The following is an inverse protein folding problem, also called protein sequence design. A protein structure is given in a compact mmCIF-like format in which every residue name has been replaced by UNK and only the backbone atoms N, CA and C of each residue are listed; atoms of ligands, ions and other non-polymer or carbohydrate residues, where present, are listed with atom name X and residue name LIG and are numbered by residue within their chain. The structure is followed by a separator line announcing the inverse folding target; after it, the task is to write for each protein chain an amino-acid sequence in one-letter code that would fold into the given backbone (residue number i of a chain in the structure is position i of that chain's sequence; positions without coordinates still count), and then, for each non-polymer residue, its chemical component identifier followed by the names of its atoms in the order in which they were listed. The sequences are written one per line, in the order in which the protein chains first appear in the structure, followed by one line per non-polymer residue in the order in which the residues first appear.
data_IF_195095644010
#
_entry.id   IF_195095644010
#
_cell.length_a   1.000
_cell.length_b   1.000
_cell.length_c   1.000
_cell.angle_alpha   90.00
_cell.angle_beta   90.00
_cell.angle_gamma   90.00
#
_symmetry.space_group_name_H-M   'P 1'
#
loop_
_entity.id
_entity.type
_entity.pdbx_description
1 polymer ?
#
# COMPACT_ATOMS: atom_id res chain seq x y z
N UNK A 1 20.53 -32.09 -7.24
CA UNK A 1 19.79 -30.58 -7.92
C UNK A 1 21.10 -29.70 -8.58
N UNK A 2 20.75 -29.72 -9.85
CA UNK A 2 21.66 -28.29 -10.62
C UNK A 2 21.66 -27.27 -9.84
N UNK A 3 23.05 -26.50 -9.48
CA UNK A 3 23.42 -25.90 -9.03
C UNK A 3 23.18 -24.45 -9.68
N UNK A 4 22.65 -23.17 -8.91
CA UNK A 4 22.78 -22.11 -9.52
C UNK A 4 23.40 -21.28 -10.87
N UNK A 5 24.46 -22.39 -11.27
CA UNK A 5 25.23 -22.04 -11.83
C UNK A 5 24.89 -22.66 -13.71
N UNK A 6 23.95 -23.48 -13.58
CA UNK A 6 23.30 -24.36 -14.47
C UNK A 6 22.11 -23.84 -15.46
N UNK A 7 21.16 -22.90 -14.82
CA UNK A 7 20.76 -22.03 -15.53
C UNK A 7 21.22 -20.62 -16.22
N UNK A 8 22.43 -20.69 -15.97
CA UNK A 8 22.65 -19.19 -16.12
C UNK A 8 22.01 -19.06 -18.09
N UNK A 9 22.01 -19.90 -18.95
CA UNK A 9 21.60 -19.53 -19.90
C UNK A 9 20.35 -19.06 -20.18
N UNK A 10 18.98 -19.93 -19.44
CA UNK A 10 17.96 -19.75 -19.61
C UNK A 10 17.52 -18.01 -19.04
N UNK A 11 18.42 -17.98 -18.02
CA UNK A 11 18.13 -16.93 -16.96
C UNK A 11 18.23 -15.69 -18.52
N UNK A 12 19.27 -15.52 -19.42
CA UNK A 12 19.75 -14.94 -20.01
C UNK A 12 18.70 -14.73 -21.11
N UNK A 13 18.20 -16.06 -22.04
CA UNK A 13 16.95 -16.06 -22.88
C UNK A 13 15.49 -15.33 -22.50
N UNK A 14 15.62 -15.78 -20.96
CA UNK A 14 14.37 -15.11 -20.06
C UNK A 14 14.61 -13.48 -20.33
N UNK A 15 15.25 -12.92 -19.85
CA UNK A 15 16.47 -11.59 -19.95
C UNK A 15 16.14 -11.12 -21.30
N UNK A 16 16.69 -11.51 -22.51
CA UNK A 16 16.26 -10.70 -23.87
C UNK A 16 14.77 -11.38 -23.78
N UNK A 17 14.19 -12.01 -23.81
CA UNK A 17 12.43 -12.18 -24.09
C UNK A 17 11.91 -11.18 -23.22
N UNK A 18 11.77 -10.76 -22.19
CA UNK A 18 11.62 -9.99 -21.42
C UNK A 18 11.96 -8.31 -21.67
N UNK A 19 13.18 -8.07 -22.29
CA UNK A 19 13.65 -6.84 -22.46
C UNK A 19 12.64 -6.71 -24.19
N UNK A 20 12.63 -7.44 -24.98
CA UNK A 20 11.75 -7.50 -26.29
C UNK A 20 10.31 -7.08 -26.03
N UNK A 21 9.75 -7.16 -25.12
CA UNK A 21 8.37 -7.01 -24.58
C UNK A 21 8.21 -5.69 -24.08
N UNK A 22 9.13 -4.69 -23.89
CA UNK A 22 8.86 -4.08 -23.17
C UNK A 22 8.60 -2.66 -24.46
N UNK A 23 7.97 -1.74 -23.87
CA UNK A 23 7.29 -0.92 -24.86
C UNK A 23 8.69 0.63 -24.57
N UNK A 24 8.39 1.21 -26.42
CA UNK A 24 9.28 2.12 -26.12
C UNK A 24 8.97 3.77 -24.99
N UNK A 25 9.97 3.93 -24.05
CA UNK A 25 9.84 4.59 -23.08
C UNK A 25 9.70 3.88 -21.48
N UNK A 26 9.38 2.98 -22.01
CA UNK A 26 8.92 1.92 -20.40
C UNK A 26 10.48 1.19 -20.14
N UNK A 27 11.09 1.22 -20.81
CA UNK A 27 13.10 0.83 -20.46
C UNK A 27 14.01 2.09 -19.51
N UNK A 28 13.87 1.28 -18.02
CA UNK A 28 15.02 2.44 -17.32
C UNK A 28 16.15 1.72 -17.62
N UNK A 29 17.05 2.84 -18.47
CA UNK A 29 18.13 2.38 -18.86
C UNK A 29 19.33 2.96 -18.27
N UNK A 30 19.30 3.80 -17.44
CA UNK A 30 19.71 4.58 -16.78
C UNK A 30 18.97 5.47 -15.36
N UNK A 31 19.53 5.22 -14.18
CA UNK A 31 18.84 5.40 -13.03
C UNK A 31 18.87 4.29 -11.98
N UNK A 32 19.25 3.37 -12.11
CA UNK A 32 19.53 2.34 -10.65
C UNK A 32 21.39 1.97 -10.61
N UNK A 33 21.99 2.89 -10.61
CA UNK A 33 23.50 3.28 -10.45
C UNK A 33 23.70 3.39 -8.79
N UNK A 34 23.77 2.38 -8.04
CA UNK A 34 24.25 3.23 -6.25
C UNK A 34 25.55 4.24 -6.45
N UNK A 35 24.87 5.03 -6.22
CA UNK A 35 25.99 6.33 -5.64
C UNK A 35 27.13 5.63 -5.64
N UNK A 36 28.21 5.68 -6.37
CA UNK A 36 29.54 5.40 -5.76
C UNK A 36 29.57 6.09 -4.00
N UNK A 37 30.33 5.23 -3.58
CA UNK A 37 30.37 5.67 -2.24
C UNK A 37 31.43 7.03 -2.28
N UNK A 38 30.63 8.22 -2.52
CA UNK A 38 31.14 9.38 -2.55
C UNK A 38 32.60 9.26 -0.86
N UNK A 39 33.67 10.14 -1.61
CA UNK A 39 35.35 10.07 -0.78
C UNK A 39 34.55 10.48 0.38
N UNK A 40 34.40 10.69 1.60
CA UNK A 40 34.14 10.94 3.01
C UNK A 40 34.64 11.95 3.37
N UNK A 41 33.76 13.51 3.07
CA UNK A 41 34.48 14.68 3.01
C UNK A 41 35.03 14.81 4.36
N UNK A 42 35.97 15.92 4.17
CA UNK A 42 36.49 16.20 5.73
C UNK A 42 35.47 16.59 6.95
N UNK A 43 36.44 16.96 7.71
CA UNK A 43 35.92 17.00 8.87
C UNK A 43 35.46 19.01 8.92
N UNK A 44 36.17 19.62 7.78
CA UNK A 44 35.93 20.89 7.97
C UNK A 44 35.08 20.75 6.57
N UNK A 45 34.42 20.20 5.98
CA UNK A 45 33.61 19.83 4.81
C UNK A 45 32.27 19.72 5.12
N UNK A 46 32.21 18.81 6.40
CA UNK A 46 31.36 18.38 7.62
C UNK A 46 30.64 19.48 7.87
N UNK A 47 31.51 20.70 9.06
CA UNK A 47 31.26 21.97 9.85
C UNK A 47 30.11 22.77 8.79
N UNK A 48 30.92 22.73 7.70
CA UNK A 48 30.87 23.63 6.76
C UNK A 48 29.15 23.48 6.42
N UNK A 49 29.29 22.57 6.28
CA UNK A 49 27.74 21.84 5.99
C UNK A 49 26.55 22.10 6.79
N UNK A 50 27.08 21.76 8.23
CA UNK A 50 26.39 21.56 9.35
C UNK A 50 26.26 23.40 9.48
N UNK A 51 27.24 24.52 9.36
CA UNK A 51 27.23 25.92 9.71
C UNK A 51 26.03 26.38 8.72
N UNK A 52 26.14 26.25 7.62
CA UNK A 52 25.43 26.56 6.10
C UNK A 52 23.91 26.22 6.50
N UNK A 53 23.47 25.45 7.37
CA UNK A 53 22.05 24.67 7.49
C UNK A 53 21.39 24.28 6.69
N UNK A 54 22.23 23.76 5.91
CA UNK A 54 21.50 23.14 4.32
C UNK A 54 20.10 22.27 4.53
N UNK A 55 19.95 21.35 5.70
CA UNK A 55 19.33 20.94 6.15
C UNK A 55 18.48 21.07 7.61
N UNK A 56 17.76 22.40 7.80
CA UNK A 56 17.68 22.72 8.84
C UNK A 56 15.68 22.75 9.05
N UNK A 57 15.10 21.80 10.15
CA UNK A 57 13.88 21.62 10.23
C UNK A 57 13.90 22.26 11.34
N UNK A 58 12.59 23.19 11.17
CA UNK A 58 11.91 24.28 11.59
C UNK A 58 10.89 23.52 12.29
N UNK A 59 10.60 23.53 14.01
CA UNK A 59 9.38 23.04 14.60
C UNK A 59 9.00 23.74 15.41
N UNK A 60 7.60 24.15 15.57
CA UNK A 60 7.21 24.53 16.34
C UNK A 60 5.90 23.47 17.44
N UNK A 61 5.67 23.47 18.77
CA UNK A 61 5.10 22.97 19.67
C UNK A 61 4.21 23.30 19.78
N UNK A 62 2.65 22.92 19.92
CA UNK A 62 1.44 23.24 19.95
C UNK A 62 0.78 22.25 20.93
N UNK A 63 -0.59 22.69 22.12
CA UNK A 63 -1.38 22.10 22.83
C UNK A 63 -2.40 22.42 22.48
N UNK A 64 -3.38 21.53 21.92
CA UNK A 64 -4.93 21.81 21.79
C UNK A 64 -5.74 21.34 23.07
N UNK A 65 -6.69 22.01 23.37
CA UNK A 65 -7.33 21.76 24.25
C UNK A 65 -8.19 20.52 23.49
N UNK A 66 -8.25 19.41 24.26
CA UNK A 66 -9.47 18.35 23.52
C UNK A 66 -10.46 18.46 23.00
N UNK A 67 -11.61 19.59 23.74
CA UNK A 67 -12.60 19.89 23.64
C UNK A 67 -12.40 20.74 22.23
N UNK A 68 -11.34 21.70 21.81
CA UNK A 68 -11.28 22.55 20.79
C UNK A 68 -11.05 21.42 19.45
N UNK A 69 -10.24 20.20 19.59
CA UNK A 69 -9.72 19.34 18.33
C UNK A 69 -11.16 19.68 17.23
N UNK A 70 -12.42 19.22 17.97
CA UNK A 70 -13.34 19.33 16.47
C UNK A 70 -13.44 20.58 15.78
N UNK A 71 -13.27 21.69 16.14
CA UNK A 71 -13.34 23.34 15.41
C UNK A 71 -12.30 23.48 14.87
N UNK A 72 -10.99 22.83 15.22
CA UNK A 72 -10.13 22.65 14.35
C UNK A 72 -9.72 21.90 13.48
N UNK A 73 -10.43 20.68 13.20
CA UNK A 73 -10.70 19.88 12.50
C UNK A 73 -11.79 20.24 11.00
N UNK A 74 -12.68 21.00 12.04
CA UNK A 74 -13.71 21.31 11.31
C UNK A 74 -13.29 22.65 9.89
N UNK A 75 -12.36 23.30 10.75
CA UNK A 75 -12.02 24.60 10.43
C UNK A 75 -11.83 24.93 8.35
N UNK A 76 -11.91 23.29 8.21
CA UNK A 76 -10.81 23.41 6.45
C UNK A 76 -9.31 23.92 6.29
N UNK A 77 -8.96 24.08 7.62
CA UNK A 77 -7.64 24.35 7.14
C UNK A 77 -6.71 22.87 7.75
N UNK A 78 -7.26 22.18 7.88
CA UNK A 78 -6.39 20.66 8.30
C UNK A 78 -6.79 19.55 6.67
N UNK A 79 -5.86 19.52 5.86
CA UNK A 79 -5.75 18.26 5.45
C UNK A 79 -5.83 16.98 5.85
N UNK A 80 -7.28 16.66 6.29
CA UNK A 80 -7.21 14.93 7.11
C UNK A 80 -7.42 14.23 6.52
N UNK A 81 -7.26 13.95 4.95
CA UNK A 81 -7.55 12.73 4.06
C UNK A 81 -5.64 12.61 3.17
N UNK A 82 -5.02 12.58 3.93
CA UNK A 82 -3.57 12.22 3.42
C UNK A 82 -4.24 10.80 2.15
N UNK A 83 -3.99 10.98 1.40
CA UNK A 83 -4.57 9.10 0.06
C UNK A 83 -3.56 7.91 1.03
N UNK A 84 -3.03 7.96 1.89
CA UNK A 84 -1.72 6.97 2.14
C UNK A 84 -2.12 6.28 3.67
N UNK A 85 -2.90 6.95 4.21
CA UNK A 85 -3.94 6.42 5.79
C UNK A 85 -5.39 6.28 5.50
N UNK A 86 -5.94 6.12 4.08
CA UNK A 86 -7.54 5.76 4.23
C UNK A 86 -7.93 4.51 4.65
N UNK A 87 -6.82 3.79 4.32
CA UNK A 87 -7.63 2.47 4.27
C UNK A 87 -7.18 1.78 6.45
N UNK A 88 -6.44 2.45 7.19
CA UNK A 88 -6.69 2.07 7.95
C UNK A 88 -7.32 2.85 9.35
N UNK A 89 -8.25 2.44 9.69
CA UNK A 89 -9.20 3.27 10.55
C UNK A 89 -9.22 2.16 12.14
N UNK A 90 -9.14 3.23 13.08
CA UNK A 90 -8.90 2.89 14.05
C UNK A 90 -10.20 2.01 14.87
N UNK A 91 -10.04 0.74 15.15
CA UNK A 91 -11.79 0.33 16.00
C UNK A 91 -12.02 1.15 17.18
N UNK A 92 -12.87 0.65 17.67
CA UNK A 92 -14.12 1.37 18.52
C UNK A 92 -13.25 1.43 19.97
N UNK A 93 -12.79 -0.41 20.03
CA UNK A 93 -11.72 -0.08 21.40
C UNK A 93 -10.67 0.78 21.11
N UNK A 94 -10.32 0.52 20.49
CA UNK A 94 -8.45 1.38 20.00
C UNK A 94 -9.03 3.06 20.03
N UNK A 95 -10.18 3.27 19.96
CA UNK A 95 -10.60 4.72 19.85
C UNK A 95 -10.89 4.83 21.92
N UNK A 96 -11.41 3.90 22.44
CA UNK A 96 -12.15 3.96 23.84
C UNK A 96 -10.55 4.10 24.65
N UNK A 97 -9.70 3.07 24.31
CA UNK A 97 -8.22 3.00 24.78
C UNK A 97 -7.70 4.38 24.88
N UNK A 98 -8.02 5.15 23.90
CA UNK A 98 -7.03 6.33 23.72
C UNK A 98 -7.53 7.20 24.48
N UNK A 99 -9.20 7.50 24.75
CA UNK A 99 -10.06 8.34 25.53
C UNK A 99 -9.87 7.99 27.21
N UNK A 100 -9.16 7.13 27.34
CA UNK A 100 -8.80 6.30 28.76
C UNK A 100 -8.18 6.57 28.83
N UNK A 101 -6.91 6.74 28.47
CA UNK A 101 -5.78 7.25 28.38
C UNK A 101 -5.85 8.64 28.87
N UNK A 102 -6.44 9.40 28.37
CA UNK A 102 -6.59 11.07 28.82
C UNK A 102 -7.45 11.05 30.03
N UNK A 103 -8.29 9.86 30.34
CA UNK A 103 -8.82 10.24 32.07
C UNK A 103 -7.79 9.93 33.08
N UNK A 104 -7.09 9.03 32.52
CA UNK A 104 -5.89 8.61 33.57
C UNK A 104 -4.85 9.70 33.46
N UNK A 105 -4.58 10.22 32.40
CA UNK A 105 -3.21 11.35 32.40
C UNK A 105 -1.95 10.61 32.19
N UNK A 106 -2.57 9.35 31.28
CA UNK A 106 -1.09 8.72 30.52
C UNK A 106 -0.95 9.72 29.38
N UNK A 107 0.41 9.94 29.04
CA UNK A 107 0.78 10.41 27.69
C UNK A 107 1.03 9.93 26.91
N UNK A 108 -0.17 10.85 25.78
CA UNK A 108 0.10 10.20 24.53
C UNK A 108 1.05 11.57 23.72
N UNK A 109 1.14 10.12 22.85
CA UNK A 109 2.53 10.41 21.52
C UNK A 109 1.40 11.72 21.06
N UNK A 110 2.69 13.13 20.67
CA UNK A 110 2.12 14.62 19.81
C UNK A 110 1.98 13.58 18.30
N UNK A 111 1.13 14.60 17.91
CA UNK A 111 0.40 15.12 16.40
C UNK A 111 1.32 15.22 15.99
N UNK A 112 1.69 15.01 14.78
CA UNK A 112 2.73 15.78 13.63
C UNK A 112 2.02 16.18 12.37
N UNK A 113 1.84 17.29 12.59
CA UNK A 113 1.67 18.85 11.43
C UNK A 113 2.85 19.33 10.18
N UNK A 114 2.44 19.02 9.06
CA UNK A 114 3.32 20.05 8.38
C UNK A 114 2.59 21.04 7.78
N UNK A 115 2.83 22.11 7.87
CA UNK A 115 2.55 23.48 7.22
C UNK A 115 2.88 23.68 6.01
N UNK A 116 1.68 23.73 4.68
CA UNK A 116 2.47 23.47 3.43
C UNK A 116 2.17 24.87 3.11
N UNK A 117 1.20 25.43 4.04
CA UNK A 117 0.85 26.97 3.58
C UNK A 117 0.98 28.01 4.35
N UNK A 118 0.88 29.06 4.87
CA UNK A 118 0.54 30.08 6.19
C UNK A 118 -0.96 29.62 6.54
N UNK A 119 -0.76 28.90 7.93
CA UNK A 119 -2.16 28.32 8.45
C UNK A 119 -3.11 27.10 7.73
N UNK A 120 -2.16 26.41 7.13
CA UNK A 120 -2.65 25.69 6.07
C UNK A 120 -1.79 24.11 6.31
N UNK A 121 -2.22 22.98 7.17
CA UNK A 121 -1.75 22.40 7.56
C UNK A 121 -2.08 20.54 7.22
N UNK A 122 -1.12 20.03 7.23
CA UNK A 122 -1.66 18.43 6.49
C UNK A 122 -1.09 17.44 7.64
N UNK A 123 -1.77 16.50 8.14
CA UNK A 123 -1.61 15.81 9.23
C UNK A 123 -0.38 14.59 9.33
N UNK A 124 0.42 14.77 9.30
CA UNK A 124 1.45 13.53 8.91
C UNK A 124 1.35 12.31 9.74
N UNK A 125 1.35 12.63 11.31
CA UNK A 125 1.03 11.22 12.15
C UNK A 125 0.11 11.97 13.45
N UNK A 126 -1.24 10.91 13.47
CA UNK A 126 -1.80 11.13 14.32
C UNK A 126 -3.41 11.55 14.03
N UNK A 127 -3.46 11.19 12.92
CA UNK A 127 -4.87 11.38 11.82
C UNK A 127 -5.76 10.67 12.90
N UNK A 128 -5.52 9.21 12.95
CA UNK A 128 -6.59 8.76 13.73
C UNK A 128 -6.86 8.77 15.17
N UNK A 129 -5.61 9.51 16.51
CA UNK A 129 -6.03 9.99 17.48
C UNK A 129 -6.53 11.28 17.23
N UNK A 130 -6.42 12.19 16.43
CA UNK A 130 -7.54 13.35 16.51
C UNK A 130 -9.22 13.07 15.96
N UNK A 131 -9.35 12.34 15.09
CA UNK A 131 -10.30 11.42 14.63
C UNK A 131 -11.17 10.89 16.08
N UNK A 132 -10.24 10.19 16.45
CA UNK A 132 -11.23 9.74 18.12
C UNK A 132 -11.58 10.34 18.84
N UNK A 133 -10.65 11.85 19.29
CA UNK A 133 -10.85 12.88 20.16
C UNK A 133 -12.29 13.84 19.53
N UNK A 134 -12.42 13.79 17.96
CA UNK A 134 -13.54 14.28 17.31
C UNK A 134 -14.27 13.68 17.97
N UNK A 135 -14.35 12.54 17.11
CA UNK A 135 -15.58 11.38 17.02
C UNK A 135 -16.55 11.52 18.50
N UNK A 136 -15.43 11.36 19.73
CA UNK A 136 -15.99 11.10 21.27
C UNK A 136 -16.30 12.85 21.17
N UNK A 137 -16.17 13.65 20.85
CA UNK A 137 -17.01 14.67 21.56
C UNK A 137 -17.99 15.28 20.98
N UNK A 138 -18.05 15.02 19.70
CA UNK A 138 -19.55 14.49 18.47
C UNK A 138 -20.40 13.64 19.14
N UNK A 139 -19.97 12.61 20.43
CA UNK A 139 -21.15 11.45 20.83
C UNK A 139 -21.52 10.46 19.72
N UNK A 140 -20.32 10.36 18.56
CA UNK A 140 -20.23 9.11 17.45
C UNK A 140 -20.61 7.69 18.14
N UNK A 141 -19.62 7.47 19.05
CA UNK A 141 -18.91 6.55 19.76
C UNK A 141 -19.87 6.59 21.22
N UNK A 142 -19.85 5.50 21.84
CA UNK A 142 -19.87 4.80 22.94
C UNK A 142 -18.98 4.29 23.74
N UNK A 143 -18.19 4.67 24.64
CA UNK A 143 -16.65 3.64 25.79
C UNK A 143 -17.18 2.34 25.13
N UNK A 144 -15.94 1.06 24.76
CA UNK A 144 -15.89 -0.06 25.00
C UNK A 144 -14.69 -0.50 25.30
N UNK A 145 -14.80 -1.81 25.52
CA UNK A 145 -13.18 -2.55 25.72
C UNK A 145 -12.31 -1.70 26.68
N UNK A 146 -12.69 -0.88 27.80
CA UNK A 146 -11.95 0.06 28.70
C UNK A 146 -11.14 -1.44 29.58
N UNK A 147 -10.01 -1.06 30.24
CA UNK A 147 -9.09 -1.88 30.47
C UNK A 147 -9.39 -1.32 32.42
N UNK A 148 -9.12 -0.45 32.63
CA UNK A 148 -9.42 0.35 34.41
C UNK A 148 -10.68 1.07 34.38
N UNK A 149 -11.10 1.68 33.67
CA UNK A 149 -12.64 2.51 33.83
C UNK A 149 -13.52 1.85 33.29
N UNK A 150 -13.97 0.38 33.01
CA UNK A 150 -14.77 -0.66 32.87
C UNK A 150 -15.96 0.16 32.67
N UNK A 151 -16.76 0.48 34.00
CA UNK A 151 -17.93 1.54 34.51
C UNK A 151 -18.28 2.61 33.34
N UNK A 152 -17.53 3.23 32.83
CA UNK A 152 -17.92 4.03 31.56
C UNK A 152 -17.85 3.22 30.48
N UNK A 153 -17.94 1.77 30.07
CA UNK A 153 -18.35 0.85 28.75
C UNK A 153 -19.67 1.55 28.68
N UNK A 154 -20.29 1.57 27.27
CA UNK A 154 -21.48 1.78 27.13
C UNK A 154 -21.74 3.73 27.49
N UNK A 155 -20.95 4.59 27.70
CA UNK A 155 -21.10 6.08 27.90
C UNK A 155 -20.61 6.48 26.51
N UNK A 156 -21.29 7.86 26.22
CA UNK A 156 -20.87 8.69 24.93
C UNK A 156 -20.45 9.84 26.14
N UNK A 157 -19.86 10.60 25.42
CA UNK A 157 -19.32 12.33 25.90
C UNK A 157 -20.18 12.70 27.10
N UNK A 158 -21.36 12.47 26.22
CA UNK A 158 -22.77 13.09 27.00
C UNK A 158 -23.35 12.80 28.46
N UNK A 159 -22.99 11.50 28.38
CA UNK A 159 -23.32 10.63 29.48
C UNK A 159 -22.70 10.35 30.60
N UNK A 160 -21.01 10.91 30.32
CA UNK A 160 -20.17 10.93 31.12
C UNK A 160 -20.57 11.68 32.61
N UNK A 161 -20.26 11.30 33.71
CA UNK A 161 -20.20 11.56 35.09
C UNK A 161 -19.74 13.12 35.20
N UNK A 162 -20.05 14.17 35.51
CA UNK A 162 -19.28 15.44 35.45
C UNK A 162 -18.40 15.91 36.00
N UNK A 163 -18.00 14.98 36.97
CA UNK A 163 -16.39 15.02 37.83
C UNK A 163 -15.54 14.52 36.13
N UNK A 164 -15.80 13.38 35.66
CA UNK A 164 -15.24 12.44 34.59
C UNK A 164 -14.84 13.63 33.29
N UNK A 165 -16.18 13.97 33.25
CA UNK A 165 -16.10 15.06 31.94
C UNK A 165 -15.26 16.37 32.49
N UNK A 166 -15.48 17.13 32.89
CA UNK A 166 -14.51 18.12 33.82
C UNK A 166 -13.35 17.70 33.58
N UNK A 167 -12.64 16.63 33.92
CA UNK A 167 -11.29 15.67 34.24
C UNK A 167 -10.74 15.82 32.32
N UNK A 168 -11.49 15.07 31.80
CA UNK A 168 -10.88 15.16 29.81
C UNK A 168 -10.91 16.69 29.47
N UNK A 169 -11.76 17.32 29.86
CA UNK A 169 -12.36 19.05 28.94
C UNK A 169 -10.87 19.58 29.51
N UNK A 170 -9.90 19.05 30.86
CA UNK A 170 -8.71 19.68 30.78
C UNK A 170 -7.80 19.31 30.73
N UNK A 171 -7.50 18.42 29.93
CA UNK A 171 -6.61 17.53 28.95
C UNK A 171 -6.57 18.00 27.72
N UNK A 172 -5.18 17.78 26.97
CA UNK A 172 -4.17 18.49 25.71
C UNK A 172 -3.73 17.57 25.31
N UNK A 173 -4.14 17.66 23.68
CA UNK A 173 -3.15 16.95 22.67
C UNK A 173 -2.38 17.85 22.26
N UNK A 174 -1.24 17.22 22.32
CA UNK A 174 0.41 17.63 22.08
C UNK A 174 0.74 18.10 20.08
N UNK A 175 1.17 18.47 19.82
CA UNK A 175 1.63 18.37 18.37
C UNK A 175 3.00 18.92 18.70
N UNK A 176 3.91 18.85 17.16
CA UNK A 176 4.82 19.20 16.68
C UNK A 176 4.56 19.77 15.13
N UNK A 177 4.77 20.60 14.87
CA UNK A 177 4.38 21.54 14.07
C UNK A 177 5.83 21.55 12.86
N UNK A 178 5.80 21.17 11.93
CA UNK A 178 6.69 21.30 10.91
C UNK A 178 6.43 22.33 9.78
N UNK A 179 7.20 23.68 10.51
CA UNK A 179 6.79 24.89 9.55
C UNK A 179 6.95 24.96 7.99
N UNK A 180 6.22 25.89 7.33
CA UNK A 180 6.60 25.97 5.95
C UNK A 180 8.14 26.45 5.88
N UNK A 181 9.01 27.08 6.29
CA UNK A 181 10.17 27.60 6.80
C UNK A 181 11.33 27.01 6.76
N UNK A 182 10.90 25.64 7.09
CA UNK A 182 11.61 24.09 7.12
C UNK A 182 12.35 23.92 5.40
N UNK A 183 13.56 24.40 4.66
CA UNK A 183 14.03 24.28 4.01
C UNK A 183 14.26 25.21 3.21
N UNK A 184 15.13 26.32 3.48
CA UNK A 184 15.57 27.35 2.02
C UNK A 184 16.92 26.93 1.35
N UNK A 185 17.34 25.83 1.15
CA UNK A 185 18.24 24.85 0.75
C UNK A 185 17.92 24.26 -0.78
N UNK A 186 19.12 24.06 -1.42
CA UNK A 186 18.86 23.06 -2.97
C UNK A 186 18.05 22.27 -3.26
N UNK A 187 17.04 21.40 -1.87
CA UNK A 187 16.45 20.23 -1.93
C UNK A 187 15.03 20.69 -1.54
N UNK A 188 13.82 20.06 -2.60
CA UNK A 188 12.74 20.67 -2.86
C UNK A 188 11.81 20.14 -1.22
N UNK A 189 10.98 20.66 -1.13
CA UNK A 189 10.16 20.94 0.44
C UNK A 189 9.88 19.56 0.62
N UNK A 190 9.36 18.98 -0.84
CA UNK A 190 8.56 17.43 -1.07
C UNK A 190 10.02 16.51 -0.53
N UNK A 191 11.02 16.60 -0.09
CA UNK A 191 12.66 15.43 0.17
C UNK A 191 12.64 15.95 1.57
N UNK A 192 12.39 16.99 2.17
CA UNK A 192 12.90 16.91 3.50
C UNK A 192 11.36 16.59 4.45
N UNK A 193 10.18 16.87 3.76
CA UNK A 193 8.35 16.40 4.42
C UNK A 193 9.15 14.23 4.65
N UNK A 194 9.30 14.34 3.27
CA UNK A 194 9.36 12.67 3.31
C UNK A 194 10.53 12.33 3.97
N UNK A 195 11.56 12.44 4.43
CA UNK A 195 12.58 12.05 5.63
C UNK A 195 12.37 12.07 6.97
N UNK A 196 11.38 13.39 7.20
CA UNK A 196 10.91 13.58 8.51
C UNK A 196 10.00 12.65 9.01
N UNK A 197 8.74 12.55 7.89
CA UNK A 197 7.36 11.58 7.60
C UNK A 197 8.32 10.03 7.85
N UNK A 198 9.35 9.36 7.16
CA UNK A 198 9.62 8.37 7.58
C UNK A 198 10.44 7.73 8.49
N UNK A 199 11.39 9.29 9.47
CA UNK A 199 11.59 9.47 11.02
C UNK A 199 10.57 9.17 11.68
N UNK A 200 9.61 9.76 11.94
CA UNK A 200 8.43 9.64 12.88
C UNK A 200 7.78 8.68 12.57
N UNK A 201 7.17 8.19 11.86
CA UNK A 201 6.74 6.57 11.78
C UNK A 201 7.31 5.62 12.72
N UNK A 202 8.94 5.42 12.94
CA UNK A 202 9.40 4.68 13.47
C UNK A 202 9.26 4.47 14.57
N UNK A 203 8.45 5.44 15.29
CA UNK A 203 8.09 5.07 16.62
C UNK A 203 6.40 5.11 17.22
N UNK A 204 5.54 5.08 16.13
CA UNK A 204 3.85 5.16 15.89
C UNK A 204 3.20 3.70 15.49
N UNK A 205 2.20 4.12 15.22
CA UNK A 205 1.80 3.07 14.66
C UNK A 205 2.38 2.56 12.83
N UNK A 206 3.20 1.82 12.70
CA UNK A 206 4.19 1.62 11.58
C UNK A 206 3.32 1.86 10.22
N UNK A 207 3.61 2.26 9.43
CA UNK A 207 3.05 2.49 7.96
C UNK A 207 3.49 1.13 7.09
N UNK A 208 3.08 0.53 6.20
CA UNK A 208 3.54 -0.31 5.28
C UNK A 208 4.11 0.01 4.68
N UNK A 209 5.46 -0.72 4.29
CA UNK A 209 6.33 -0.38 3.23
C UNK A 209 5.34 0.52 2.02
N UNK A 210 4.50 0.36 1.31
CA UNK A 210 3.34 0.50 0.55
C UNK A 210 2.85 1.63 1.01
N UNK A 211 2.31 2.33 2.23
CA UNK A 211 1.51 3.28 2.51
C UNK A 211 2.92 3.96 2.96
N UNK A 212 3.77 3.94 2.94
CA UNK A 212 4.99 4.85 2.73
C UNK A 212 5.82 5.26 1.72
N UNK A 213 5.56 4.66 0.59
CA UNK A 213 5.41 5.25 -0.72
C UNK A 213 4.67 5.90 -1.50
N UNK A 214 3.55 5.89 -0.85
CA UNK A 214 2.44 6.34 -1.37
C UNK A 214 2.47 8.01 -0.54
N UNK A 215 2.75 7.83 0.71
CA UNK A 215 3.25 8.95 0.84
C UNK A 215 3.86 10.16 0.47
N UNK A 216 5.01 9.23 0.48
CA UNK A 216 6.70 9.75 -0.08
C UNK A 216 6.72 9.87 -1.56
N UNK A 217 6.01 9.44 -3.06
CA UNK A 217 6.52 9.17 -3.91
C UNK A 217 5.08 9.16 -5.19
N UNK A 218 4.09 10.75 -4.77
CA UNK A 218 3.03 10.57 -5.85
C UNK A 218 3.52 11.11 -6.84
N UNK A 219 2.86 10.80 -8.07
CA UNK A 219 2.98 11.03 -9.63
C UNK A 219 2.25 9.82 -9.84
N UNK A 220 2.30 10.34 -11.36
CA UNK A 220 1.41 9.58 -12.49
C UNK A 220 1.43 8.30 -12.21
N UNK A 221 2.77 7.23 -12.41
CA UNK A 221 2.39 5.90 -12.13
C UNK A 221 2.45 5.58 -10.46
N UNK A 222 2.03 6.22 -9.50
CA UNK A 222 1.58 6.13 -8.29
C UNK A 222 0.36 5.96 -8.17
N UNK A 223 -0.22 6.91 -8.75
CA UNK A 223 -1.97 7.36 -9.31
C UNK A 223 -2.17 6.14 -10.25
N UNK A 224 -1.68 5.66 -11.33
CA UNK A 224 -2.23 4.41 -11.85
C UNK A 224 -2.14 3.60 -10.72
N UNK A 225 -1.36 3.00 -9.89
CA UNK A 225 -1.20 1.90 -9.02
C UNK A 225 -2.18 1.75 -8.52
N UNK A 226 -2.58 3.21 -7.61
CA UNK A 226 -3.69 2.99 -7.20
C UNK A 226 -5.09 2.87 -7.23
N UNK A 227 -5.02 3.25 -8.78
CA UNK A 227 -6.09 3.05 -9.88
C UNK A 227 -6.45 1.54 -10.28
N UNK A 228 -5.64 1.20 -11.06
CA UNK A 228 -5.92 -0.72 -11.00
C UNK A 228 -5.93 -1.41 -10.01
N UNK A 229 -5.48 -0.92 -9.04
CA UNK A 229 -5.92 -1.71 -7.68
C UNK A 229 -7.55 -2.12 -7.34
N UNK A 230 -8.21 -0.97 -7.81
CA UNK A 230 -9.68 -1.03 -7.77
C UNK A 230 -10.20 -2.01 -8.60
N UNK A 231 -9.76 -2.10 -9.73
CA UNK A 231 -10.27 -3.04 -10.36
C UNK A 231 -10.81 -4.10 -9.98
N UNK A 232 -12.21 -4.35 -10.49
CA UNK A 232 -12.93 -5.70 -9.76
C UNK A 232 -12.41 -7.58 -9.80
N UNK A 233 -11.77 -7.24 -11.05
CA UNK A 233 -10.99 -8.50 -11.36
C UNK A 233 -10.26 -8.98 -10.12
N UNK A 234 -9.05 -7.53 -10.17
CA UNK A 234 -8.26 -7.65 -9.11
C UNK A 234 -8.25 -8.10 -7.80
N UNK A 235 -9.66 -7.29 -7.28
CA UNK A 235 -10.67 -7.66 -6.01
C UNK A 235 -10.84 -9.29 -6.09
N UNK A 236 -11.59 -9.42 -6.81
CA UNK A 236 -11.95 -10.97 -7.17
C UNK A 236 -10.79 -11.85 -6.45
N UNK A 237 -9.98 -12.04 -7.51
CA UNK A 237 -8.96 -12.78 -7.52
C UNK A 237 -8.23 -12.90 -6.13
N UNK A 238 -7.84 -11.18 -5.33
CA UNK A 238 -7.31 -11.28 -4.40
C UNK A 238 -8.26 -11.81 -2.65
N UNK A 239 -9.89 -12.01 -3.27
CA UNK A 239 -10.89 -11.97 -1.98
C UNK A 239 -10.94 -10.65 -1.17
N UNK A 240 -10.69 -9.38 -2.11
CA UNK A 240 -11.21 -8.19 -1.76
C UNK A 240 -12.38 -7.77 -2.14
N UNK A 241 -13.54 -7.75 -1.20
CA UNK A 241 -14.76 -6.81 -2.16
C UNK A 241 -14.62 -6.29 -2.75
N UNK A 242 -15.75 -5.84 -3.65
CA UNK A 242 -15.57 -5.19 -4.49
C UNK A 242 -15.86 -3.76 -4.26
N UNK A 243 -16.74 -3.32 -3.33
CA UNK A 243 -17.33 -2.36 -2.77
C UNK A 243 -16.84 -2.51 -0.92
N UNK A 244 -15.31 -2.93 -1.06
CA UNK A 244 -14.65 -2.59 0.27
C UNK A 244 -14.11 -1.01 0.92
N UNK A 245 -14.19 -0.27 0.02
CA UNK A 245 -15.12 1.01 0.89
C UNK A 245 -16.19 1.67 1.43
N UNK A 246 -17.44 1.20 1.21
CA UNK A 246 -18.33 0.95 1.96
C UNK A 246 -18.58 0.25 3.18
N UNK A 247 -18.03 -1.01 3.56
CA UNK A 247 -17.38 -1.38 4.85
C UNK A 247 -16.76 -0.56 5.61
N UNK A 248 -16.14 0.89 5.29
CA UNK A 248 -15.31 1.80 5.90
C UNK A 248 -16.06 2.83 6.04
N UNK A 249 -17.24 3.33 5.69
CA UNK A 249 -18.05 4.39 5.38
C UNK A 249 -19.01 4.17 5.89
N UNK A 250 -19.44 2.94 6.05
CA UNK A 250 -20.92 2.75 6.80
C UNK A 250 -20.74 2.91 8.11
N UNK A 251 -19.73 3.60 8.91
CA UNK A 251 -19.47 4.29 10.03
C UNK A 251 -19.65 5.93 10.44
N UNK A 252 -19.99 6.55 8.52
CA UNK A 252 -20.31 7.77 8.65
C UNK A 252 -22.46 7.93 8.76
N UNK A 253 -22.53 9.37 9.17
CA UNK A 253 -23.74 9.67 8.67
C UNK A 253 -23.67 10.39 7.43
N UNK A 254 -24.25 9.76 6.31
CA UNK A 254 -24.02 10.24 5.06
C UNK A 254 -24.03 12.11 5.17
N UNK A 255 -22.41 12.34 4.62
CA UNK A 255 -22.11 14.00 4.13
C UNK A 255 -21.58 13.92 2.46
N UNK A 256 -22.27 14.46 1.94
CA UNK A 256 -21.87 14.62 0.54
C UNK A 256 -21.94 13.79 -0.81
N UNK A 257 -22.31 13.34 -1.43
CA UNK A 257 -22.48 12.83 -2.96
C UNK A 257 -21.07 12.62 -3.73
N UNK A 258 -20.51 11.84 -4.05
CA UNK A 258 -20.05 11.48 -5.50
C UNK A 258 -20.78 11.00 -6.29
N UNK A 259 -21.55 11.43 -7.30
CA UNK A 259 -22.04 10.89 -8.34
C UNK A 259 -21.09 10.45 -9.23
N UNK A 260 -22.15 8.87 -10.31
CA UNK A 260 -21.89 8.69 -11.24
C UNK A 260 -20.91 7.57 -11.40
N UNK A 261 -20.92 6.29 -10.85
CA UNK A 261 -20.52 5.10 -11.89
C UNK A 261 -21.18 4.17 -12.51
N UNK A 262 -21.38 4.62 -13.55
CA UNK A 262 -22.20 3.96 -14.95
C UNK A 262 -22.70 2.57 -14.51
N UNK A 263 -23.83 2.36 -14.49
CA UNK A 263 -24.93 1.24 -14.31
C UNK A 263 -24.58 0.28 -15.00
N UNK A 264 -24.13 -0.58 -15.11
CA UNK A 264 -23.68 -1.89 -15.77
C UNK A 264 -23.50 -3.01 -15.18
N UNK A 265 -24.60 -4.03 -14.55
CA UNK A 265 -23.81 -5.06 -14.47
C UNK A 265 -23.74 -5.97 -13.06
N UNK A 266 -24.85 -5.36 -12.37
CA UNK A 266 -24.68 -5.84 -11.32
C UNK A 266 -26.64 -6.75 -10.66
N UNK A 267 -26.32 -8.04 -11.45
CA UNK A 267 -27.25 -9.04 -10.77
C UNK A 267 -26.69 -10.17 -10.89
N UNK A 268 -26.49 -10.07 -9.28
CA UNK A 268 -26.31 -11.52 -8.40
C UNK A 268 -25.19 -10.60 -6.97
N UNK A 269 -26.18 -10.04 -6.25
CA UNK A 269 -25.75 -10.09 -4.74
C UNK A 269 -26.85 -10.66 -3.97
N UNK A 270 -26.99 -11.51 -4.14
CA UNK A 270 -28.57 -12.27 -3.08
C UNK A 270 -27.69 -12.98 -1.81
N UNK A 271 -28.24 -13.04 -0.83
CA UNK A 271 -27.77 -13.51 0.51
C UNK A 271 -26.70 -13.40 1.55
N UNK A 272 -26.71 -12.16 2.53
CA UNK A 272 -25.86 -12.39 3.29
C UNK A 272 -27.14 -12.20 4.50
N UNK A 273 -27.49 -13.42 4.72
CA UNK A 273 -28.24 -13.79 5.96
C UNK A 273 -26.97 -13.35 7.21
N UNK A 274 -27.33 -12.87 8.75
CA UNK A 274 -26.51 -12.42 10.00
C UNK A 274 -25.33 -12.53 10.18
N UNK A 275 -25.09 -11.13 10.67
CA UNK A 275 -24.76 -11.19 11.97
C UNK A 275 -23.03 -10.89 12.32
N UNK A 276 -22.27 -10.67 11.29
CA UNK A 276 -20.66 -10.32 11.26
C UNK A 276 -20.56 -9.34 10.74
N UNK A 277 -19.74 -8.08 11.15
CA UNK A 277 -19.40 -7.14 10.51
C UNK A 277 -18.77 -7.65 9.59
N UNK A 278 -18.36 -7.69 8.47
CA UNK A 278 -17.06 -7.66 7.43
C UNK A 278 -15.88 -7.34 7.79
N UNK A 279 -15.54 -7.97 8.44
CA UNK A 279 -13.96 -7.50 8.57
C UNK A 279 -12.97 -6.97 7.67
N UNK A 280 -12.31 -5.92 7.46
CA UNK A 280 -11.61 -5.44 6.45
C UNK A 280 -10.35 -6.09 5.96
N UNK A 281 -10.23 -6.74 4.95
CA UNK A 281 -9.50 -7.77 4.41
C UNK A 281 -7.92 -7.04 4.83
N UNK A 282 -7.07 -7.77 5.53
CA UNK A 282 -5.48 -6.84 5.69
C UNK A 282 -4.92 -6.66 4.52
N UNK A 283 -5.13 -6.91 3.19
CA UNK A 283 -4.25 -7.28 2.00
C UNK A 283 -5.42 -5.96 1.55
N UNK A 284 -6.05 -5.30 1.38
CA UNK A 284 -6.66 -3.65 1.54
C UNK A 284 -6.30 -3.02 2.41
N UNK A 285 -6.29 -3.35 3.95
CA UNK A 285 -5.98 -2.49 4.87
C UNK A 285 -4.58 -1.89 4.67
N UNK A 286 -3.58 -2.80 4.61
CA UNK A 286 -2.22 -2.70 4.50
C UNK A 286 -1.60 -2.13 3.04
N UNK A 287 -2.78 -1.41 2.08
CA UNK A 287 -2.25 -1.57 0.75
C UNK A 287 -1.60 -2.41 -0.26
N UNK A 288 -1.88 -3.81 0.03
CA UNK A 288 -1.30 -4.75 -0.75
C UNK A 288 -1.68 -5.04 -2.32
N UNK A 289 -2.61 -4.63 -2.08
CA UNK A 289 -3.51 -4.49 -3.72
C UNK A 289 -2.85 -3.12 -4.71
N UNK A 290 -1.77 -2.42 -3.93
CA UNK A 290 -1.40 -1.35 -4.44
C UNK A 290 -0.14 -1.79 -4.64
N UNK A 291 0.24 -2.02 -4.02
CA UNK A 291 2.04 -3.17 -3.97
C UNK A 291 1.78 -4.34 -4.93
N UNK A 292 1.00 -4.84 -5.47
CA UNK A 292 0.84 -6.11 -6.34
C UNK A 292 0.81 -5.51 -7.79
N UNK A 293 -0.07 -4.29 -8.21
CA UNK A 293 0.11 -3.89 -9.01
C UNK A 293 1.81 -2.75 -9.59
N UNK A 294 1.89 -2.46 -8.49
CA UNK A 294 3.39 -1.85 -8.62
C UNK A 294 4.39 -2.85 -8.32
N UNK A 295 4.15 -4.31 -8.25
CA UNK A 295 5.22 -5.56 -8.37
C UNK A 295 4.98 -5.84 -9.70
N UNK A 296 3.94 -5.81 -10.17
CA UNK A 296 3.56 -6.33 -12.10
C UNK A 296 4.84 -5.20 -12.57
N UNK A 297 4.07 -4.10 -12.69
CA UNK A 297 5.18 -2.74 -13.52
C UNK A 297 6.78 -3.15 -13.11
N UNK A 298 7.13 -2.99 -11.97
CA UNK A 298 8.29 -3.41 -11.29
C UNK A 298 9.12 -4.74 -11.95
N UNK A 299 8.63 -5.73 -11.55
CA UNK A 299 8.84 -7.08 -12.12
C UNK A 299 9.04 -7.10 -13.78
N UNK A 300 8.07 -6.62 -14.69
CA UNK A 300 8.70 -6.33 -15.97
C UNK A 300 9.99 -5.80 -16.42
N UNK A 301 10.65 -4.93 -15.18
CA UNK A 301 11.69 -4.41 -15.74
C UNK A 301 13.09 -4.67 -14.99
N UNK A 302 12.28 -6.00 -14.16
CA UNK A 302 13.75 -6.28 -13.17
C UNK A 302 14.80 -7.80 -13.65
N UNK A 303 14.73 -7.35 -15.00
CA UNK A 303 16.11 -8.06 -15.11
C UNK A 303 17.49 -7.45 -16.02
N UNK A 304 17.39 -5.71 -15.15
CA UNK A 304 18.12 -5.06 -15.95
C UNK A 304 19.54 -4.75 -14.67
N UNK A 305 19.09 -4.64 -13.31
CA UNK A 305 19.72 -4.93 -12.33
C UNK A 305 19.03 -4.75 -11.10
N UNK A 306 19.75 -5.87 -10.12
CA UNK A 306 19.01 -5.71 -8.57
C UNK A 306 20.11 -6.27 -7.68
N UNK A 307 20.55 -5.07 -6.97
CA UNK A 307 21.58 -5.10 -5.86
C UNK A 307 20.81 -4.92 -4.06
N UNK A 308 19.29 -4.57 -4.49
CA UNK A 308 19.09 -3.99 -2.83
C UNK A 308 17.82 -5.24 -2.79
N UNK A 309 16.87 -5.17 -1.64
CA UNK A 309 16.05 -5.37 -1.17
C UNK A 309 14.63 -5.18 -1.90
N UNK A 310 13.58 -6.08 -1.83
CA UNK A 310 12.61 -6.13 -2.66
C UNK A 310 12.03 -4.58 -2.56
N UNK A 311 11.85 -3.83 -1.13
CA UNK A 311 11.25 -2.37 -0.81
C UNK A 311 12.22 -1.44 -1.34
N UNK A 312 13.20 -1.52 -1.81
CA UNK A 312 14.24 -0.38 -2.19
C UNK A 312 14.16 -0.64 -3.53
N UNK A 313 13.91 -1.91 -4.24
CA UNK A 313 13.81 -1.74 -5.93
C UNK A 313 12.16 -1.39 -6.19
N UNK A 314 11.43 -1.40 -5.32
CA UNK A 314 9.83 -0.81 -5.58
C UNK A 314 10.05 0.84 -5.58
N UNK A 315 10.74 1.49 -4.40
CA UNK A 315 11.10 2.42 -4.15
C UNK A 315 11.62 3.19 -5.29
N UNK A 316 12.48 2.79 -5.70
CA UNK A 316 14.02 3.19 -6.83
C UNK A 316 12.86 3.02 -8.30
N UNK A 317 11.68 2.28 -8.83
CA UNK A 317 11.50 1.77 -9.84
C UNK A 317 10.53 2.66 -9.55
N UNK A 318 9.60 3.11 -8.81
CA UNK A 318 8.72 3.77 -8.42
C UNK A 318 8.45 5.12 -8.88
N UNK A 319 9.82 5.57 -8.40
CA UNK A 319 10.61 6.85 -8.50
C UNK A 319 10.84 7.10 -10.11
N UNK A 320 11.49 6.36 -10.41
CA UNK A 320 11.84 6.59 -12.03
C UNK A 320 10.67 6.36 -12.99
N UNK A 321 9.53 5.76 -12.44
CA UNK A 321 8.06 5.63 -13.41
C UNK A 321 7.22 6.64 -13.25
N UNK A 322 7.38 7.47 -11.92
CA UNK A 322 6.91 8.42 -11.70
C UNK A 322 7.44 9.50 -12.90
N UNK A 323 8.09 9.54 -14.06
CA UNK A 323 8.89 10.28 -14.62
C UNK A 323 8.49 10.59 -15.95
N UNK A 324 7.82 8.60 -16.24
CA UNK A 324 7.22 8.41 -17.88
C UNK A 324 6.24 9.16 -18.26
N UNK A 325 6.38 9.57 -19.72
CA UNK A 325 5.13 9.86 -20.14
C UNK A 325 3.89 9.26 -20.30
N UNK A 326 2.49 9.88 -20.12
CA UNK A 326 1.60 9.72 -20.54
C UNK A 326 0.98 8.52 -21.19
N UNK A 327 1.61 8.35 -22.29
CA UNK A 327 1.40 7.31 -23.45
C UNK A 327 1.90 6.28 -22.66
N UNK A 328 3.13 5.80 -22.38
CA UNK A 328 3.40 5.03 -21.84
C UNK A 328 3.16 4.76 -20.36
N UNK A 329 2.67 5.56 -19.77
CA UNK A 329 1.69 4.69 -18.73
C UNK A 329 0.26 4.50 -18.88
N UNK A 330 -0.37 4.31 -20.04
CA UNK A 330 -1.22 4.23 -20.46
C UNK A 330 -1.26 3.17 -21.37
N UNK A 331 -0.82 2.96 -21.89
CA UNK A 331 0.24 1.47 -22.43
C UNK A 331 0.77 0.54 -21.56
N UNK A 332 1.09 0.80 -19.99
CA UNK A 332 1.04 0.05 -19.04
C UNK A 332 -0.27 -0.57 -18.63
N UNK A 333 -0.88 0.35 -17.96
CA UNK A 333 -2.70 0.53 -18.44
C UNK A 333 -2.78 -0.74 -18.58
N UNK A 334 -2.76 -0.43 -20.40
CA UNK A 334 -3.70 -1.40 -21.36
C UNK A 334 -3.48 -2.94 -20.66
N UNK A 335 -2.12 -3.11 -20.87
CA UNK A 335 -1.28 -4.58 -20.19
C UNK A 335 -1.17 -5.13 -19.33
N UNK A 336 -1.47 -4.22 -18.26
CA UNK A 336 -2.38 -4.79 -16.84
C UNK A 336 -3.10 -5.74 -17.05
N UNK A 337 -4.14 -4.51 -17.45
CA UNK A 337 -5.89 -4.91 -17.68
C UNK A 337 -5.71 -6.73 -18.58
N UNK A 338 -5.38 -6.52 -19.67
CA UNK A 338 -5.45 -7.48 -20.75
C UNK A 338 -4.55 -8.75 -19.91
N UNK A 339 -3.73 -8.50 -18.93
CA UNK A 339 -2.90 -9.33 -18.11
C UNK A 339 -4.03 -10.15 -17.30
N UNK A 340 -4.10 -9.04 -16.52
CA UNK A 340 -5.39 -9.34 -15.17
C UNK A 340 -6.59 -10.38 -15.56
N UNK A 341 -7.03 -10.19 -17.29
CA UNK A 341 -8.28 -10.48 -17.73
C UNK A 341 -7.96 -11.98 -17.94
N UNK A 342 -6.81 -12.41 -18.70
CA UNK A 342 -6.00 -13.36 -19.47
C UNK A 342 -5.88 -14.35 -17.98
N UNK A 343 -6.12 -13.83 -16.85
CA UNK A 343 -5.26 -14.64 -15.47
C UNK A 343 -6.73 -15.04 -15.45
N UNK A 344 -7.13 -13.92 -15.10
CA UNK A 344 -8.95 -14.76 -14.92
C UNK A 344 -9.79 -15.38 -15.48
N UNK A 345 -9.54 -15.35 -16.98
CA UNK A 345 -10.13 -16.46 -18.04
C UNK A 345 -9.67 -17.44 -17.86
N UNK A 346 -8.56 -17.56 -17.55
CA UNK A 346 -7.73 -19.10 -17.67
C UNK A 346 -7.71 -19.53 -16.07
N UNK A 347 -7.56 -18.72 -15.35
CA UNK A 347 -7.41 -19.87 -13.37
C UNK A 347 -8.67 -19.28 -12.87
N UNK A 348 -9.57 -18.71 -13.23
CA UNK A 348 -10.64 -18.31 -12.11
C UNK A 348 -9.96 -17.96 -10.62
N UNK A 349 -10.90 -18.62 -10.11
CA UNK A 349 -10.62 -18.88 -8.70
C UNK A 349 -9.32 -19.36 -8.31
N UNK A 350 -9.10 -20.02 -9.05
CA UNK A 350 -7.36 -20.77 -8.44
C UNK A 350 -6.37 -20.01 -9.06
N UNK A 351 -6.48 -18.49 -9.71
CA UNK A 351 -5.53 -17.29 -10.05
C UNK A 351 -4.73 -17.23 -8.63
N UNK A 352 -3.27 -17.38 -9.00
CA UNK A 352 -2.55 -16.56 -7.52
C UNK A 352 -2.13 -17.96 -6.75
N UNK A 353 -2.75 -18.95 -6.85
CA UNK A 353 -2.71 -19.72 -5.22
C UNK A 353 -1.68 -21.40 -5.67
N UNK A 354 -1.56 -22.08 -5.05
CA UNK A 354 -0.84 -22.94 -5.06
C UNK A 354 -1.68 -23.80 -3.99
N UNK A 355 -0.82 -25.44 -4.39
CA UNK A 355 -1.71 -26.84 -3.61
C UNK A 355 -0.04 -26.86 -2.54
N UNK A 356 -0.89 -26.92 -1.68
CA UNK A 356 0.12 -27.82 -0.39
C UNK A 356 -0.57 -29.32 0.06
N UNK A 357 0.15 -30.15 0.17
CA UNK A 357 -0.72 -31.54 0.40
C UNK A 357 -1.21 -32.08 0.00
N UNK A 358 -1.43 -31.71 -1.43
CA UNK A 358 -2.89 -31.95 -2.30
C UNK A 358 -3.94 -31.21 -2.79
N UNK A 359 -3.92 -29.80 -1.51
CA UNK A 359 -5.03 -28.92 -1.31
C UNK A 359 -4.62 -27.81 -1.04
N UNK A 360 -5.74 -26.78 -1.84
CA UNK A 360 -5.62 -25.45 -2.47
C UNK A 360 -4.89 -24.83 -1.37
N UNK A 361 -4.10 -23.46 -1.70
CA UNK A 361 -4.25 -22.83 -0.25
C UNK A 361 -5.44 -21.82 -0.06
N UNK A 362 -5.83 -21.46 1.08
CA UNK A 362 -7.37 -20.50 0.82
C UNK A 362 -7.01 -19.28 0.53
N UNK A 363 -5.62 -18.81 0.76
CA UNK A 363 -5.29 -17.42 0.42
C UNK A 363 -4.22 -17.52 -0.89
N UNK A 364 -4.66 -16.55 -1.56
CA UNK A 364 -3.50 -15.90 -3.13
C UNK A 364 -2.31 -16.16 -2.49
N UNK A 365 -0.80 -15.96 -3.02
CA UNK A 365 -0.06 -15.83 -3.67
C UNK A 365 0.69 -14.65 -3.94
N UNK A 366 1.39 -14.24 -3.30
CA UNK A 366 2.18 -12.45 -4.20
C UNK A 366 3.30 -13.15 -5.05
N UNK A 367 4.51 -13.83 -4.16
CA UNK A 367 5.05 -14.97 -5.63
C UNK A 367 4.48 -15.92 -6.30
N UNK A 368 3.40 -16.14 -6.52
CA UNK A 368 2.68 -17.30 -7.60
C UNK A 368 2.51 -15.96 -8.61
N UNK A 369 1.50 -14.67 -7.97
CA UNK A 369 1.44 -13.47 -8.84
C UNK A 369 2.33 -13.46 -9.73
N UNK A 370 3.45 -12.83 -8.91
CA UNK A 370 4.57 -12.26 -9.96
C UNK A 370 5.09 -13.15 -10.54
N UNK A 371 4.91 -14.39 -10.27
CA UNK A 371 5.55 -15.31 -12.19
C UNK A 371 4.67 -15.83 -12.52
N UNK A 372 3.17 -15.48 -11.97
CA UNK A 372 1.46 -15.78 -13.27
C UNK A 372 1.74 -14.89 -14.19
N UNK A 373 1.68 -12.95 -13.56
CA UNK A 373 1.56 -11.92 -14.15
C UNK A 373 2.01 -11.41 -15.11
N UNK A 374 4.13 -11.82 -14.61
CA UNK A 374 5.18 -11.87 -15.53
C UNK A 374 4.90 -12.77 -17.09
N UNK A 375 4.45 -13.85 -16.96
CA UNK A 375 4.54 -14.75 -17.78
C UNK A 375 3.13 -14.37 -18.83
N UNK A 376 2.20 -14.16 -18.13
CA UNK A 376 1.30 -14.21 -18.99
C UNK A 376 0.77 -12.80 -19.90
N UNK A 377 1.72 -11.84 -19.20
CA UNK A 377 2.24 -10.27 -19.99
C UNK A 377 2.59 -10.59 -21.19
N UNK A 378 3.99 -11.68 -21.53
CA UNK A 378 4.61 -11.96 -22.78
C UNK A 378 3.65 -12.99 -23.50
N UNK A 379 2.84 -13.37 -22.82
CA UNK A 379 1.79 -14.72 -23.66
C UNK A 379 0.64 -13.77 -24.49
N UNK A 380 0.33 -12.28 -24.49
CA UNK A 380 -0.75 -11.73 -24.56
C UNK A 380 -1.33 -11.92 -26.29
N UNK A 381 -0.24 -12.21 -27.08
CA UNK A 381 0.05 -13.01 -27.99
C UNK A 381 -0.96 -13.94 -28.58
N UNK A 382 -0.82 -14.84 -27.51
CA UNK A 382 -1.21 -16.05 -27.54
C UNK A 382 -2.57 -16.02 -26.99
N UNK A 383 -3.55 -15.01 -26.36
CA UNK A 383 -4.47 -15.44 -24.92
C UNK A 383 -5.24 -15.97 -25.70
N UNK A 384 -5.60 -15.53 -26.82
CA UNK A 384 -7.12 -16.81 -27.36
C UNK A 384 -6.54 -18.50 -27.24
N UNK A 385 -5.66 -18.81 -27.72
CA UNK A 385 -5.15 -20.08 -27.87
C UNK A 385 -5.04 -20.81 -26.39
N UNK A 386 -4.75 -19.84 -25.43
CA UNK A 386 -4.50 -20.32 -23.56
C UNK A 386 -6.16 -20.50 -23.32
N UNK A 387 -7.05 -19.45 -23.65
CA UNK A 387 -8.12 -19.33 -23.06
C UNK A 387 -8.60 -20.88 -23.73
N UNK A 388 -9.08 -20.97 -24.79
CA UNK A 388 -9.17 -22.49 -25.51
C UNK A 388 -8.89 -23.75 -24.77
N UNK A 389 -7.40 -23.50 -24.06
CA UNK A 389 -6.65 -24.77 -23.23
C UNK A 389 -7.36 -24.65 -21.87
N UNK A 390 -8.11 -23.70 -21.75
CA UNK A 390 -8.00 -23.64 -20.00
C UNK A 390 -8.47 -24.67 -19.26
N UNK A 391 -9.43 -25.88 -19.66
CA UNK A 391 -10.10 -26.39 -18.69
C UNK A 391 -8.66 -27.49 -18.37
N UNK A 392 -7.77 -28.14 -19.71
CA UNK A 392 -6.52 -28.98 -19.16
C UNK A 392 -5.68 -28.09 -18.51
N UNK A 393 -5.19 -26.73 -18.80
CA UNK A 393 -4.45 -26.04 -18.29
C UNK A 393 -4.87 -26.32 -16.83
N UNK A 394 -5.96 -26.28 -16.24
CA UNK A 394 -6.49 -26.07 -14.94
C UNK A 394 -6.31 -27.28 -14.14
N UNK A 395 -6.62 -28.55 -15.05
CA UNK A 395 -6.49 -29.93 -14.89
C UNK A 395 -4.83 -30.19 -13.86
N UNK A 396 -4.08 -29.64 -15.21
CA UNK A 396 -2.68 -29.95 -14.91
C UNK A 396 -2.12 -28.95 -13.68
N UNK A 397 -3.15 -27.93 -13.36
CA UNK A 397 -2.00 -26.99 -12.75
C UNK A 397 -1.54 -27.61 -11.03
N UNK A 398 -2.21 -28.69 -10.39
CA UNK A 398 -1.85 -29.40 -9.37
C UNK A 398 -0.94 -30.53 -9.78
N UNK A 399 -0.82 -31.01 -10.59
CA UNK A 399 0.27 -31.99 -11.15
C UNK A 399 1.50 -31.16 -11.32
N UNK A 400 1.27 -29.81 -11.56
CA UNK A 400 2.64 -29.05 -12.07
C UNK A 400 3.07 -28.39 -10.76
N UNK A 401 2.02 -28.45 -9.65
CA UNK A 401 2.83 -27.51 -8.86
C UNK A 401 3.32 -28.92 -7.59
N UNK A 402 3.16 -29.67 -7.30
CA UNK A 402 3.51 -31.05 -7.07
C UNK A 402 4.51 -31.39 -7.65
N UNK A 403 5.20 -31.71 -8.90
CA UNK A 403 6.56 -31.65 -9.68
C UNK A 403 6.91 -30.58 -9.14
N UNK A 404 7.06 -29.41 -8.98
CA UNK A 404 7.98 -28.52 -8.94
C UNK A 404 7.68 -27.72 -7.58
N UNK A 405 7.31 -28.31 -6.17
CA UNK A 405 6.99 -27.84 -5.05
C UNK A 405 8.33 -27.58 -3.99
N UNK A 406 9.17 -27.81 -4.71
CA UNK A 406 10.72 -27.27 -4.15
C UNK A 406 10.97 -25.62 -4.63
N UNK A 407 9.95 -25.15 -5.79
CA UNK A 407 10.26 -23.57 -6.45
C UNK A 407 8.85 -23.14 -5.45
N UNK A 408 7.91 -23.73 -5.71
CA UNK A 408 6.46 -22.93 -5.45
C UNK A 408 6.05 -22.96 -4.08
N UNK A 409 6.98 -23.99 -3.19
CA UNK A 409 6.55 -23.51 -1.91
C UNK A 409 7.36 -22.79 -1.51
N UNK A 410 8.22 -22.24 -1.86
CA UNK A 410 9.43 -21.50 -0.44
C UNK A 410 8.58 -20.63 -0.74
N UNK A 411 8.91 -19.38 0.50
CA UNK A 411 9.08 -18.28 0.59
C UNK A 411 10.18 -17.40 -0.29
N UNK A 412 10.79 -17.91 -1.12
CA UNK A 412 12.14 -16.98 -1.37
C UNK A 412 11.35 -16.09 -2.56
N UNK A 413 12.03 -14.67 -2.85
CA UNK A 413 11.48 -13.67 -3.13
C UNK A 413 12.75 -13.00 -3.98
N UNK A 414 13.84 -13.78 -4.31
CA UNK A 414 15.19 -12.79 -4.59
C UNK A 414 14.80 -12.93 -6.60
N UNK A 415 15.53 -12.68 -7.13
CA UNK A 415 15.20 -11.94 -8.49
C UNK A 415 15.69 -13.51 -9.06
N UNK A 416 16.55 -14.31 -8.65
CA UNK A 416 16.91 -15.77 -9.21
C UNK A 416 15.07 -16.76 -8.83
N UNK A 417 14.85 -16.43 -7.56
CA UNK A 417 13.85 -16.88 -7.12
C UNK A 417 12.40 -16.75 -8.26
N UNK A 418 11.68 -15.66 -8.68
CA UNK A 418 11.41 -15.67 -9.57
C UNK A 418 11.51 -15.81 -10.44
N UNK A 419 12.75 -15.49 -11.58
CA UNK A 419 12.66 -16.05 -12.72
C UNK A 419 13.06 -17.53 -12.67
N UNK A 420 13.20 -18.36 -11.69
CA UNK A 420 12.64 -19.95 -11.45
C UNK A 420 11.36 -20.25 -11.34
N UNK A 421 10.51 -19.41 -10.95
CA UNK A 421 9.29 -19.82 -11.23
C UNK A 421 8.56 -19.28 -12.72
N UNK A 422 9.19 -18.19 -12.82
CA UNK A 422 8.99 -17.74 -14.59
C UNK A 422 9.07 -18.64 -15.44
N UNK A 423 9.84 -19.20 -15.52
CA UNK A 423 10.38 -19.97 -16.77
C UNK A 423 9.92 -21.39 -16.43
N UNK A 424 9.45 -22.28 -15.57
CA UNK A 424 8.61 -23.10 -15.26
C UNK A 424 7.77 -22.95 -15.66
N UNK A 425 7.02 -21.99 -15.08
CA UNK A 425 5.72 -21.48 -15.24
C UNK A 425 4.99 -21.05 -16.75
N UNK A 426 6.00 -20.68 -17.56
CA UNK A 426 6.06 -20.09 -19.27
C UNK A 426 6.26 -21.69 -19.88
N UNK A 427 7.02 -22.46 -20.15
CA UNK A 427 6.75 -23.95 -20.21
C UNK A 427 6.21 -24.59 -20.14
N UNK A 428 5.02 -24.60 -18.97
CA UNK A 428 4.41 -25.39 -18.58
C UNK A 428 3.21 -24.20 -19.57
N UNK A 429 2.91 -23.51 -19.65
CA UNK A 429 1.99 -22.95 -20.39
C UNK A 429 2.17 -22.92 -22.45
N UNK A 430 3.25 -23.06 -22.35
CA UNK A 430 3.60 -22.98 -24.08
C UNK A 430 3.48 -24.39 -24.30
N UNK A 431 3.39 -25.66 -22.90
CA UNK A 431 3.31 -27.11 -23.53
C UNK A 431 1.96 -27.21 -24.02
N UNK A 432 1.08 -26.21 -23.97
CA UNK A 432 -0.28 -26.46 -24.39
C UNK A 432 -0.37 -25.85 -25.92
N UNK A 433 0.36 -24.98 -26.32
CA UNK A 433 0.46 -24.62 -27.58
C UNK A 433 0.98 -25.05 -28.66
N UNK A 434 1.93 -26.25 -28.02
CA UNK A 434 2.64 -26.50 -29.52
C UNK A 434 2.04 -28.39 -29.88
N UNK A 435 0.63 -28.02 -29.59
CA UNK A 435 -0.14 -29.44 -30.12
C UNK A 435 -1.00 -29.12 -31.27
#
# INVERSE_FOLDING_TARGET
MPQASDREPEFQQLVTRQRAELRQGELISEKLAPAEPGKRPSDDEIDEKYSRGEIRIVTEQARYPLESVTDLLDSGNYKLDPDYQRRHRWSRVQQSRLIESFIMNVPVPPVFLYEWDYNQYEVMDGLQRMTAVREFYANKFELTGLEYWKELDGLNYDALPKKIRAGINRRYLSSIILLKETSHGAEEPDILKRFVFGRINTGGVHLSPQELRNALYDGPMNRLCKELARTPALRRLWQIPVDVESLVDSDQPSGDEYDEIEEAGLAEIADRSQGEAAEIPPAWRDMTDVELVLRFFANRQRMIEYRSSIKDYLDEYLQAANTFEEEVIEELRSIFLRTLDLAEKIFGDKAFRRTRRESWTAVPSKSIYDACMNVLSRLLGDADVLVGKRDAIVEGLAGFYSMNSSVFNLRGQTRADVMRREILFEEYLRSFMAA
#
